data_IF_235454032284
#
_entry.id   IF_235454032284
#
_cell.length_a   1.000
_cell.length_b   1.000
_cell.length_c   1.000
_cell.angle_alpha   90.00
_cell.angle_beta   90.00
_cell.angle_gamma   90.00
#
_symmetry.space_group_name_H-M   'P 1'
#
loop_
_entity.id
_entity.type
_entity.pdbx_description
1 polymer ?
#
# COMPACT_ATOMS: atom_id res chain seq x y z
N UNK A 1 13.55 -7.47 -8.81
CA UNK A 1 13.36 -6.75 -7.15
C UNK A 1 12.89 -5.35 -7.79
N UNK A 2 13.79 -4.76 -7.88
CA UNK A 2 14.08 -3.17 -8.39
C UNK A 2 13.29 -2.46 -9.21
N UNK A 3 12.87 -3.06 -10.47
CA UNK A 3 11.53 -2.88 -11.03
C UNK A 3 10.12 -2.41 -10.48
N UNK A 4 10.12 -3.60 -9.76
CA UNK A 4 8.63 -3.27 -8.81
C UNK A 4 8.53 -2.75 -7.70
N UNK A 5 9.84 -2.66 -7.25
CA UNK A 5 9.79 -1.49 -6.53
C UNK A 5 9.75 0.42 -6.80
N UNK A 6 10.39 0.38 -7.88
CA UNK A 6 10.28 1.76 -9.11
C UNK A 6 8.86 1.49 -9.06
N UNK A 7 7.90 0.71 -9.58
CA UNK A 7 6.40 0.69 -10.12
C UNK A 7 5.44 0.96 -8.76
N UNK A 8 5.99 0.53 -7.91
CA UNK A 8 5.13 0.93 -6.57
C UNK A 8 5.38 2.01 -6.02
N UNK A 9 6.82 2.50 -6.00
CA UNK A 9 6.87 4.29 -6.30
C UNK A 9 6.08 5.15 -6.89
N UNK A 10 6.23 4.88 -8.35
CA UNK A 10 5.36 5.25 -9.08
C UNK A 10 3.63 5.47 -8.90
N UNK A 11 3.23 4.52 -8.75
CA UNK A 11 2.58 3.86 -8.16
C UNK A 11 1.50 5.02 -6.68
N UNK A 12 2.31 5.36 -6.43
CA UNK A 12 1.95 5.64 -4.73
C UNK A 12 2.31 7.43 -5.19
N UNK A 13 3.39 7.99 -5.29
CA UNK A 13 3.35 9.51 -5.72
C UNK A 13 2.22 10.19 -6.09
N UNK A 14 1.34 9.82 -7.20
CA UNK A 14 0.09 10.80 -7.42
C UNK A 14 -1.28 10.80 -6.21
N UNK A 15 -1.63 9.87 -5.69
CA UNK A 15 -2.36 9.45 -4.56
C UNK A 15 -1.91 9.93 -3.16
N UNK A 16 -0.62 9.83 -2.97
CA UNK A 16 0.22 10.52 -1.81
C UNK A 16 0.13 12.33 -2.39
N UNK A 17 -0.07 12.77 -3.59
CA UNK A 17 -0.10 14.07 -3.70
C UNK A 17 -1.32 14.77 -3.57
N UNK A 18 -1.83 13.77 -3.76
CA UNK A 18 -3.56 14.02 -3.56
C UNK A 18 -4.27 13.99 -1.68
N UNK A 19 -3.53 13.23 -0.94
CA UNK A 19 -3.63 12.84 0.48
C UNK A 19 -2.75 14.06 1.53
N UNK A 20 -2.26 14.43 0.62
CA UNK A 20 -0.72 15.19 1.34
C UNK A 20 -1.18 16.12 2.16
N UNK A 21 -2.40 16.84 1.76
CA UNK A 21 -2.80 17.95 2.12
C UNK A 21 -3.83 17.69 3.65
N UNK A 22 -4.30 16.58 3.47
CA UNK A 22 -5.06 16.00 4.56
C UNK A 22 -4.00 15.37 6.08
N UNK A 23 -3.04 14.31 5.26
CA UNK A 23 -2.00 14.10 6.03
C UNK A 23 -1.56 14.75 6.93
N UNK A 24 -0.96 16.02 6.60
CA UNK A 24 0.49 16.54 6.99
C UNK A 24 -0.53 17.40 8.28
N UNK A 25 -1.46 17.55 7.72
CA UNK A 25 -2.69 19.27 8.49
C UNK A 25 -3.13 18.51 9.75
N UNK A 26 -2.84 17.08 9.67
CA UNK A 26 -3.52 16.07 10.73
C UNK A 26 -5.24 16.34 10.84
N UNK A 27 -5.87 16.64 9.33
CA UNK A 27 -6.68 16.89 9.44
C UNK A 27 -7.47 16.07 8.79
N UNK A 28 -9.29 15.98 9.16
CA UNK A 28 -10.26 14.78 8.60
C UNK A 28 -10.23 14.65 7.12
N UNK A 29 -9.95 13.65 6.52
CA UNK A 29 -10.19 13.45 4.99
C UNK A 29 -11.41 13.45 4.58
N UNK A 30 -11.19 14.38 3.54
CA UNK A 30 -12.61 14.62 3.11
C UNK A 30 -13.01 13.22 1.82
N UNK A 31 -14.02 13.65 1.31
CA UNK A 31 -14.68 12.63 0.16
C UNK A 31 -13.24 12.59 -0.95
N UNK A 32 -12.68 13.27 -1.33
CA UNK A 32 -11.60 12.98 -2.55
C UNK A 32 -10.56 12.30 -2.00
N UNK A 33 -10.59 12.51 -0.60
CA UNK A 33 -9.28 11.32 -0.03
C UNK A 33 -9.73 10.59 -0.08
N UNK A 34 -10.62 9.98 0.68
CA UNK A 34 -11.09 8.72 0.39
C UNK A 34 -11.59 8.07 -0.58
N UNK A 35 -12.23 8.34 -2.10
CA UNK A 35 -12.20 8.48 -3.44
C UNK A 35 -10.64 7.66 -3.96
N UNK A 36 -9.68 8.75 -3.73
CA UNK A 36 -8.11 8.54 -4.13
C UNK A 36 -7.74 7.05 -3.46
N UNK A 37 -8.07 7.39 -2.00
CA UNK A 37 -7.40 5.94 -1.34
C UNK A 37 -8.17 4.51 -1.57
N UNK A 38 -9.40 4.61 -2.04
CA UNK A 38 -10.04 3.62 -2.46
C UNK A 38 -9.75 2.95 -4.24
N UNK A 39 -9.03 4.35 -4.82
CA UNK A 39 -8.69 4.10 -5.91
C UNK A 39 -7.36 3.60 -6.25
N UNK A 40 -6.06 4.05 -5.45
CA UNK A 40 -5.24 3.21 -5.11
C UNK A 40 -5.17 1.78 -4.83
N UNK A 41 -5.82 1.93 -3.79
CA UNK A 41 -6.26 0.06 -3.51
C UNK A 41 -6.71 -1.00 -4.67
N UNK A 42 -7.86 -0.07 -5.74
CA UNK A 42 -8.10 -1.17 -6.62
C UNK A 42 -6.78 -1.08 -7.44
N UNK A 43 -5.99 0.07 -7.71
CA UNK A 43 -4.44 0.08 -8.86
C UNK A 43 -4.04 -1.26 -8.22
N UNK A 44 -3.57 -1.11 -6.85
CA UNK A 44 -2.48 -1.75 -6.27
C UNK A 44 -2.84 -3.46 -5.82
N UNK A 45 -3.93 -3.65 -6.00
CA UNK A 45 -4.54 -5.28 -6.03
C UNK A 45 -4.90 -5.69 -7.60
N UNK A 46 -5.07 -4.72 -8.72
CA UNK A 46 -5.18 -4.94 -10.15
C UNK A 46 -3.56 -5.14 -10.80
N UNK A 47 -2.78 -4.35 -10.08
CA UNK A 47 -1.17 -4.51 -10.43
C UNK A 47 -0.25 -5.72 -9.35
N UNK A 48 -1.05 -6.45 -8.69
CA UNK A 48 -0.38 -7.61 -7.99
C UNK A 48 -1.48 -8.72 -8.55
N UNK A 49 -2.74 -8.68 -8.99
CA UNK A 49 -3.63 -9.67 -9.45
C UNK A 49 -2.76 -9.91 -10.92
N UNK A 50 -2.08 -8.72 -11.97
CA UNK A 50 -1.58 -9.03 -13.58
C UNK A 50 -0.30 -9.65 -12.78
N UNK A 51 0.57 -9.05 -12.14
CA UNK A 51 2.13 -9.33 -11.84
C UNK A 51 2.09 -11.25 -11.31
N UNK A 52 0.94 -11.73 -10.37
CA UNK A 52 0.99 -12.57 -10.25
C UNK A 52 0.23 -13.91 -11.66
N UNK A 53 -0.18 -13.06 -12.30
CA UNK A 53 -0.67 -13.96 -13.46
C UNK A 53 0.24 -14.15 -14.68
N UNK A 54 1.20 -13.21 -14.68
CA UNK A 54 2.33 -13.02 -15.79
C UNK A 54 3.54 -13.46 -15.52
N UNK A 55 4.30 -13.99 -14.13
CA UNK A 55 4.80 -14.43 -13.76
C UNK A 55 4.60 -16.09 -13.52
N UNK A 56 3.95 -16.32 -13.49
CA UNK A 56 3.04 -17.80 -13.12
C UNK A 56 3.80 -18.16 -11.96
N UNK A 57 4.45 -17.43 -10.95
CA UNK A 57 5.32 -18.16 -9.99
C UNK A 57 4.45 -16.80 -8.75
N UNK A 58 3.41 -16.97 -8.21
CA UNK A 58 2.26 -16.02 -7.11
C UNK A 58 3.32 -15.92 -6.25
N UNK A 59 4.48 -16.79 -5.75
CA UNK A 59 5.31 -16.42 -4.81
C UNK A 59 6.51 -15.36 -4.95
N UNK A 60 6.85 -15.03 -6.14
CA UNK A 60 7.79 -14.04 -5.95
C UNK A 60 6.74 -12.67 -6.05
N UNK A 61 5.69 -12.14 -6.30
CA UNK A 61 5.09 -10.94 -6.21
C UNK A 61 4.60 -10.88 -4.39
N UNK A 62 4.10 -12.34 -3.55
CA UNK A 62 4.07 -12.14 -2.34
C UNK A 62 5.31 -12.12 -1.55
N UNK A 63 6.29 -12.31 -2.02
CA UNK A 63 7.75 -12.39 -1.56
C UNK A 63 8.04 -10.23 -1.33
N UNK A 64 7.69 -10.16 -2.56
CA UNK A 64 7.97 -8.63 -2.55
C UNK A 64 7.25 -7.98 -1.98
N UNK A 65 5.69 -8.31 -1.27
CA UNK A 65 4.88 -7.50 -0.96
C UNK A 65 4.78 -7.96 0.49
N UNK A 66 5.66 -8.96 0.76
CA UNK A 66 6.38 -9.17 2.08
C UNK A 66 7.22 -8.37 2.61
N UNK A 67 8.31 -8.52 2.05
CA UNK A 67 9.56 -7.59 2.03
C UNK A 67 8.39 -5.83 2.35
N UNK A 68 8.35 -5.52 1.16
CA UNK A 68 7.49 -4.12 1.28
C UNK A 68 7.09 -3.82 2.51
N UNK A 69 5.50 -4.86 2.78
CA UNK A 69 5.18 -4.60 4.10
C UNK A 69 6.18 -4.58 5.49
N UNK A 70 7.04 -5.83 5.30
CA UNK A 70 8.25 -5.51 6.53
C UNK A 70 8.71 -4.11 6.39
N UNK A 71 9.44 -3.76 5.46
CA UNK A 71 9.76 -2.21 5.31
C UNK A 71 9.18 -1.35 5.70
N UNK A 72 7.74 -1.28 5.67
CA UNK A 72 6.72 -0.22 5.85
C UNK A 72 6.66 -0.67 7.74
N UNK A 73 6.50 -1.58 7.72
CA UNK A 73 6.32 -1.99 9.54
C UNK A 73 7.37 -1.20 10.19
N UNK A 74 8.84 -1.20 9.77
CA UNK A 74 9.68 -0.94 10.61
C UNK A 74 10.06 0.74 10.16
N UNK A 75 9.47 1.25 9.04
CA UNK A 75 9.52 2.63 9.04
C UNK A 75 8.39 3.08 9.56
N UNK A 76 7.06 2.44 10.14
CA UNK A 76 5.78 3.08 10.69
C UNK A 76 6.55 2.93 12.45
N UNK A 77 7.55 2.33 12.65
CA UNK A 77 8.09 2.18 13.94
C UNK A 77 9.16 3.44 14.02
N UNK A 78 10.26 3.52 13.22
CA UNK A 78 10.93 4.35 13.35
C UNK A 78 10.49 5.96 13.00
N UNK A 79 9.52 5.72 12.40
CA UNK A 79 8.89 7.12 12.49
C UNK A 79 8.11 7.78 13.37
N UNK A 80 7.53 6.72 14.36
CA UNK A 80 6.82 7.12 15.66
C UNK A 80 7.07 7.23 17.05
N UNK A 81 8.29 6.11 16.85
CA UNK A 81 8.78 5.81 18.30
C UNK A 81 9.98 5.86 18.59
N UNK A 82 10.61 6.27 17.41
CA UNK A 82 12.54 6.91 17.33
C UNK A 82 12.18 8.59 16.84
N UNK A 83 11.57 8.97 16.31
CA UNK A 83 11.38 10.42 15.53
C UNK A 83 12.18 10.30 14.55
N UNK A 84 12.81 9.54 13.80
CA UNK A 84 13.64 9.40 12.83
C UNK A 84 13.50 9.98 11.00
N UNK A 85 12.63 11.66 11.69
CA UNK A 85 11.76 12.21 10.22
C UNK A 85 12.63 11.80 8.87
N UNK A 86 13.91 11.75 9.30
CA UNK A 86 14.89 11.40 7.72
C UNK A 86 13.89 10.40 6.88
N UNK A 87 13.60 9.34 8.22
CA UNK A 87 13.21 7.81 7.34
C UNK A 87 11.61 7.64 7.39
N UNK A 88 11.14 8.74 8.28
CA UNK A 88 9.74 8.73 8.03
C UNK A 88 9.13 9.20 6.75
N UNK A 89 10.06 10.69 6.07
CA UNK A 89 9.47 11.11 4.43
C UNK A 89 9.21 9.81 3.89
N UNK A 90 10.16 9.14 3.26
CA UNK A 90 9.94 7.96 2.36
C UNK A 90 8.53 7.03 2.61
N UNK A 91 8.65 6.66 4.10
CA UNK A 91 7.43 5.57 4.60
C UNK A 91 6.30 6.52 4.35
N UNK A 92 6.32 7.90 4.79
CA UNK A 92 5.03 8.61 4.34
C UNK A 92 4.55 8.79 3.10
N UNK A 93 5.57 8.36 2.40
CA UNK A 93 5.18 9.04 0.36
C UNK A 93 4.77 7.52 0.11
N UNK A 94 5.09 6.99 0.55
CA UNK A 94 5.45 5.18 -0.41
C UNK A 94 4.18 4.54 0.19
N UNK A 95 3.59 4.83 1.43
CA UNK A 95 3.06 3.58 1.68
C UNK A 95 1.42 4.25 2.48
N UNK A 96 1.95 5.21 3.52
CA UNK A 96 0.57 5.97 4.14
C UNK A 96 0.13 7.45 3.72
N UNK A 97 0.84 7.83 2.76
CA UNK A 97 0.18 9.11 1.62
C UNK A 97 -0.83 8.37 1.22
N UNK A 98 -0.80 7.49 -0.14
CA UNK A 98 -1.73 6.97 -0.56
C UNK A 98 -3.01 6.66 -0.15
N UNK A 99 -2.83 6.08 1.31
CA UNK A 99 -3.90 5.27 2.06
C UNK A 99 -4.71 6.53 3.27
N UNK A 100 -4.00 7.58 3.24
CA UNK A 100 -4.41 8.19 4.02
C UNK A 100 -6.31 8.59 4.51
N UNK A 101 -6.97 8.35 3.43
CA UNK A 101 -8.53 8.56 3.32
C UNK A 101 -8.85 7.27 4.32
N UNK A 102 -8.31 6.39 4.73
CA UNK A 102 -8.55 5.56 5.57
C UNK A 102 -8.95 5.84 7.10
N UNK A 103 -8.25 7.05 7.14
CA UNK A 103 -8.62 7.74 8.28
C UNK A 103 -9.99 8.35 8.39
N UNK A 104 -10.64 8.42 7.53
CA UNK A 104 -12.28 9.00 7.86
C UNK A 104 -12.65 7.48 8.70
N UNK A 105 -12.21 6.37 8.43
CA UNK A 105 -13.41 5.12 8.79
C UNK A 105 -12.53 4.80 10.04
N UNK A 106 -11.26 5.04 10.23
CA UNK A 106 -10.60 5.25 11.60
C UNK A 106 -10.27 6.17 12.39
N UNK A 107 -11.18 7.21 12.66
CA UNK A 107 -10.64 8.09 13.32
C UNK A 107 -10.20 7.95 14.29
N UNK A 108 -10.43 7.78 15.45
CA UNK A 108 -10.20 7.36 16.82
C UNK A 108 -8.67 6.91 16.89
N UNK A 109 -8.32 6.10 16.28
CA UNK A 109 -6.90 4.86 15.99
C UNK A 109 -6.18 5.78 16.55
N UNK A 110 -5.10 5.61 17.18
CA UNK A 110 -3.78 5.70 17.12
C UNK A 110 -2.69 6.29 16.10
N UNK A 111 -2.37 7.55 15.49
CA UNK A 111 -1.32 7.83 14.31
C UNK A 111 -0.59 6.35 13.86
N UNK A 112 -0.24 5.43 15.19
CA UNK A 112 1.20 4.62 15.26
C UNK A 112 0.23 3.17 14.84
N UNK A 113 -0.92 2.90 15.28
CA UNK A 113 -1.87 2.30 15.12
C UNK A 113 -2.31 1.98 13.73
N UNK A 114 -2.57 3.09 13.43
CA UNK A 114 -3.10 3.34 12.09
C UNK A 114 -2.25 3.66 11.25
N UNK A 115 -1.15 4.17 11.20
CA UNK A 115 0.36 3.40 10.41
C UNK A 115 -0.10 1.82 10.31
N UNK A 116 0.34 1.10 10.81
CA UNK A 116 -0.11 -0.46 10.82
C UNK A 116 -1.06 -0.96 10.05
N UNK A 117 -2.16 -0.73 10.67
CA UNK A 117 -3.67 -1.19 9.99
C UNK A 117 -3.39 -0.79 8.04
N UNK A 118 -2.87 0.66 7.99
CA UNK A 118 -2.98 0.52 6.63
C UNK A 118 -2.27 0.18 6.06
N UNK A 119 -1.00 -0.49 6.25
CA UNK A 119 0.37 -1.40 5.70
C UNK A 119 -0.58 -3.17 5.60
N UNK A 120 -1.21 -3.19 6.57
CA UNK A 120 -2.12 -5.07 6.74
C UNK A 120 -3.33 -4.37 5.26
N UNK A 121 -3.85 -3.45 5.60
CA UNK A 121 -4.51 -3.71 4.68
C UNK A 121 -4.01 -3.48 3.02
N UNK A 122 -3.21 -2.36 2.89
CA UNK A 122 -1.92 -2.73 1.57
C UNK A 122 -1.82 -4.12 1.28
N UNK A 123 -1.10 -4.75 2.48
CA UNK A 123 -0.49 -6.10 1.86
C UNK A 123 -1.83 -7.18 1.58
N UNK A 124 -3.10 -7.00 2.68
CA UNK A 124 -4.41 -7.77 2.08
C UNK A 124 -4.65 -7.47 0.74
N UNK A 125 -4.66 -6.73 0.28
CA UNK A 125 -5.25 -6.43 -0.99
C UNK A 125 -3.63 -6.94 -1.98
N UNK A 126 -2.81 -6.94 -1.61
CA UNK A 126 -1.89 -7.91 -2.23
C UNK A 126 -1.99 -9.16 -2.35
N UNK A 127 -2.14 -9.78 -1.11
CA UNK A 127 -2.24 -11.36 -1.05
C UNK A 127 -3.40 -11.51 -2.17
N UNK A 128 -4.79 -10.49 -1.91
CA UNK A 128 -6.00 -11.22 -2.66
C UNK A 128 -5.70 -11.21 -4.34
N UNK A 129 -4.96 -9.71 -4.68
CA UNK A 129 -5.09 -9.67 -6.09
C UNK A 129 -4.15 -10.73 -6.59
N UNK A 130 -3.07 -11.30 -5.77
CA UNK A 130 -1.87 -12.17 -6.46
C UNK A 130 -2.96 -13.47 -6.24
N UNK A 131 -3.97 -14.12 -5.05
CA UNK A 131 -4.54 -15.44 -5.22
C UNK A 131 -5.37 -15.46 -6.44
N UNK A 132 -6.29 -14.63 -6.46
CA UNK A 132 -6.91 -14.26 -7.76
C UNK A 132 -5.98 -14.27 -8.85
N UNK A 133 -5.03 -13.67 -8.88
CA UNK A 133 -4.16 -13.98 -10.44
C UNK A 133 -3.74 -15.46 -10.84
N UNK A 134 -3.26 -15.73 -9.50
CA UNK A 134 -2.89 -17.30 -9.73
C UNK A 134 -3.82 -18.37 -9.96
N UNK A 135 -5.34 -18.05 -9.46
CA UNK A 135 -6.46 -19.37 -9.92
C UNK A 135 -6.96 -18.91 -10.95
N UNK A 136 -6.75 -17.60 -11.64
CA UNK A 136 -7.15 -17.44 -13.03
C UNK A 136 -5.63 -18.15 -14.26
N UNK A 137 -4.23 -17.55 -13.61
CA UNK A 137 -3.27 -17.92 -14.77
C UNK A 137 -3.54 -19.91 -14.19
N UNK A 138 -3.77 -20.77 -13.58
CA UNK A 138 -3.79 -22.48 -13.55
C UNK A 138 -4.81 -22.74 -14.39
N UNK A 139 -6.02 -21.84 -14.66
CA UNK A 139 -7.55 -21.86 -15.34
C UNK A 139 -6.77 -22.07 -17.01
N UNK A 140 -6.50 -20.95 -17.29
CA UNK A 140 -5.42 -20.92 -18.84
C UNK A 140 -4.56 -21.72 -19.20
N UNK A 141 -3.67 -22.34 -18.28
CA UNK A 141 -2.91 -23.84 -18.53
C UNK A 141 -3.48 -24.75 -18.78
N UNK A 142 -4.93 -24.87 -18.20
CA UNK A 142 -5.78 -26.81 -18.33
C UNK A 142 -6.51 -26.13 -19.60
N UNK A 143 -6.75 -25.15 -20.05
CA UNK A 143 -7.70 -24.79 -21.51
C UNK A 143 -6.91 -25.06 -22.75
#
# INVERSE_FOLDING_TARGET
MTMKLLLAVLLSVPFTIINFNAYLKGNAPSAVHVLSTGLFLLVWLAWAFYTSQQDRKPSLFIRFSSVYGLISIIGVFLMYFVEAWIIAVPVGIIILGPVYGLRHFMPTLPYEAFGYACVLIVYAASLIGAFIGELSSKRSAKA
#
